data_IF_822594433766
#
_entry.id   IF_822594433766
#
_cell.length_a   1.000
_cell.length_b   1.000
_cell.length_c   1.000
_cell.angle_alpha   90.00
_cell.angle_beta   90.00
_cell.angle_gamma   90.00
#
_symmetry.space_group_name_H-M   'P 1'
#
loop_
_entity.id
_entity.type
_entity.pdbx_description
1 polymer ?
#
# COMPACT_ATOMS: atom_id res chain seq x y z
N UNK A 1 0.43 20.97 6.02
CA UNK A 1 1.54 19.75 4.72
C UNK A 1 1.30 18.87 5.05
N UNK A 2 1.94 17.63 4.10
CA UNK A 2 1.12 16.05 3.81
C UNK A 2 3.22 15.67 4.45
N UNK A 3 2.97 14.88 5.38
CA UNK A 3 4.53 14.07 5.24
C UNK A 3 4.08 12.37 4.91
N UNK A 4 4.84 12.08 4.65
CA UNK A 4 4.84 10.63 4.27
C UNK A 4 6.21 10.48 3.86
N UNK A 5 6.57 8.20 3.95
CA UNK A 5 7.69 7.87 3.51
C UNK A 5 7.98 6.40 2.53
N UNK A 6 7.05 6.20 2.71
CA UNK A 6 7.46 4.78 2.45
C UNK A 6 6.30 4.64 0.99
N UNK A 7 6.47 3.92 0.26
CA UNK A 7 5.77 3.48 -1.17
C UNK A 7 4.29 3.03 -1.01
N UNK A 8 3.72 2.56 -0.01
CA UNK A 8 2.42 2.25 0.09
C UNK A 8 1.50 3.58 0.88
N UNK A 9 2.41 4.27 1.84
CA UNK A 9 2.16 5.51 1.98
C UNK A 9 1.44 6.70 0.57
N UNK A 10 2.73 6.85 -0.19
CA UNK A 10 3.04 7.74 -0.89
C UNK A 10 1.48 7.49 -2.15
N UNK A 11 1.30 6.02 -2.31
CA UNK A 11 0.52 5.71 -3.25
C UNK A 11 -1.00 6.08 -2.68
N UNK A 12 -1.37 6.37 -1.34
CA UNK A 12 -2.51 7.02 -0.50
C UNK A 12 -2.42 8.43 -0.58
N UNK A 13 -1.57 8.97 -0.40
CA UNK A 13 -1.11 10.11 0.29
C UNK A 13 -1.08 11.34 -1.26
N UNK A 14 -0.70 10.78 -2.67
CA UNK A 14 -0.46 11.65 -3.70
C UNK A 14 -1.63 11.77 -4.43
N UNK A 15 -2.75 11.31 -4.53
CA UNK A 15 -4.00 11.67 -4.77
C UNK A 15 -4.93 12.28 -3.79
N UNK A 16 -4.43 12.71 -2.70
CA UNK A 16 -4.55 13.75 -1.17
C UNK A 16 -4.08 14.82 -1.67
N UNK A 17 -2.53 15.14 -2.46
CA UNK A 17 -1.64 16.17 -2.22
C UNK A 17 -2.23 16.70 -3.40
N UNK A 18 -2.59 16.10 -4.80
CA UNK A 18 -3.14 16.74 -6.04
C UNK A 18 -4.27 16.99 -6.20
N UNK A 19 -5.37 16.62 -5.11
CA UNK A 19 -6.56 17.04 -4.67
C UNK A 19 -6.09 18.55 -3.74
N UNK A 20 -5.79 18.58 -2.80
CA UNK A 20 -5.19 19.75 -2.16
C UNK A 20 -4.90 20.91 -3.17
N UNK A 21 -3.48 20.65 -3.88
CA UNK A 21 -3.00 21.42 -4.43
C UNK A 21 -3.97 22.32 -5.83
N UNK A 22 -5.85 21.72 -6.27
CA UNK A 22 -6.39 21.98 -6.24
C UNK A 22 -6.96 23.21 -6.09
N UNK A 23 -7.18 22.58 -4.68
CA UNK A 23 -7.99 24.03 -3.93
C UNK A 23 -7.44 25.27 -3.71
N UNK A 24 -8.56 26.36 -4.08
CA UNK A 24 -8.12 27.72 -3.72
C UNK A 24 -8.11 28.17 -2.23
N UNK A 25 -7.01 28.31 -1.76
CA UNK A 25 -6.90 29.12 -0.41
C UNK A 25 -6.45 27.82 0.49
N UNK A 26 -5.63 26.77 -0.09
CA UNK A 26 -4.75 26.02 0.50
C UNK A 26 -3.52 25.54 -0.21
N UNK A 27 -2.90 26.03 0.74
CA UNK A 27 -1.16 26.52 0.75
C UNK A 27 -0.90 24.73 0.77
N UNK A 28 -0.22 24.11 0.04
CA UNK A 28 0.05 22.54 0.40
C UNK A 28 1.65 22.25 0.73
N UNK A 29 2.13 21.79 1.15
CA UNK A 29 3.51 21.62 0.96
C UNK A 29 3.76 20.20 1.32
N UNK A 30 4.51 19.63 0.77
CA UNK A 30 4.95 17.94 0.96
C UNK A 30 6.42 17.65 1.47
N UNK A 31 6.24 16.68 2.39
CA UNK A 31 7.90 16.56 3.34
C UNK A 31 7.73 15.10 2.92
N UNK A 32 8.47 14.29 2.48
CA UNK A 32 9.23 12.87 2.16
C UNK A 32 10.20 12.32 3.28
N UNK A 33 10.17 11.62 3.82
CA UNK A 33 11.24 11.11 4.70
C UNK A 33 12.12 10.49 4.05
N UNK A 34 11.91 9.46 2.97
CA UNK A 34 12.74 8.93 2.14
C UNK A 34 13.10 7.59 2.63
N UNK A 35 12.48 6.54 3.35
CA UNK A 35 12.34 5.79 4.30
C UNK A 35 13.03 4.58 3.69
N UNK A 36 12.15 4.56 2.09
CA UNK A 36 12.60 3.58 1.11
C UNK A 36 12.76 4.19 -0.22
N UNK A 37 13.88 5.02 -0.72
CA UNK A 37 13.97 5.76 -1.46
C UNK A 37 13.30 5.82 -2.85
N UNK A 38 14.30 4.33 -3.72
CA UNK A 38 14.22 3.94 -5.17
C UNK A 38 12.21 3.98 -5.43
N UNK A 39 11.61 2.65 -4.34
CA UNK A 39 9.96 2.71 -4.60
C UNK A 39 9.36 3.79 -4.51
N UNK A 40 9.97 4.75 -3.30
CA UNK A 40 8.84 5.98 -3.03
C UNK A 40 9.11 6.98 -4.44
N UNK A 41 10.29 7.07 -4.49
CA UNK A 41 10.96 7.90 -6.00
C UNK A 41 9.87 7.75 -7.34
N UNK A 42 9.58 6.36 -7.52
CA UNK A 42 8.84 5.50 -8.54
C UNK A 42 7.01 6.12 -8.77
N UNK A 43 6.99 6.24 -7.60
CA UNK A 43 5.55 6.89 -6.86
C UNK A 43 5.18 7.96 -7.31
N UNK A 44 6.19 8.86 -6.73
CA UNK A 44 5.94 10.22 -6.32
C UNK A 44 5.80 10.91 -8.32
N UNK A 45 7.01 10.00 -9.20
CA UNK A 45 6.74 10.58 -10.64
C UNK A 45 5.31 9.77 -11.01
N UNK A 46 4.90 8.63 -11.17
CA UNK A 46 3.71 8.26 -11.53
C UNK A 46 2.66 9.05 -11.48
N UNK A 47 2.64 9.60 -9.99
CA UNK A 47 1.68 10.51 -9.75
C UNK A 47 2.34 12.12 -10.10
N UNK A 48 3.44 12.45 -10.68
CA UNK A 48 3.66 13.89 -10.65
C UNK A 48 3.69 14.84 -9.64
N UNK A 49 4.09 13.86 -8.30
CA UNK A 49 4.07 14.80 -7.48
C UNK A 49 5.82 14.82 -6.77
N UNK A 50 6.26 16.22 -6.66
CA UNK A 50 7.37 16.84 -6.11
C UNK A 50 7.10 17.23 -4.75
N UNK A 51 7.97 16.62 -4.10
CA UNK A 51 7.74 17.12 -2.73
C UNK A 51 9.08 18.35 -2.23
N UNK A 52 8.24 19.63 -1.32
CA UNK A 52 8.83 20.12 -0.95
C UNK A 52 10.41 20.02 -0.14
N UNK A 53 9.89 19.27 0.42
CA UNK A 53 11.18 18.24 1.48
C UNK A 53 11.20 17.26 1.50
N UNK A 54 12.61 16.84 1.42
CA UNK A 54 13.08 15.72 1.52
C UNK A 54 13.98 15.38 2.41
N UNK A 55 13.75 14.44 3.63
CA UNK A 55 14.82 14.35 5.09
C UNK A 55 15.66 13.34 4.23
N UNK A 56 15.64 12.43 3.27
CA UNK A 56 16.72 11.21 3.02
C UNK A 56 17.47 10.47 4.19
N UNK A 57 16.29 9.91 4.95
CA UNK A 57 16.61 9.31 6.20
C UNK A 57 17.52 7.73 5.97
N UNK A 58 16.83 7.43 4.28
CA UNK A 58 17.23 6.10 4.44
C UNK A 58 19.52 5.88 4.82
N UNK A 59 19.04 5.01 5.30
CA UNK A 59 20.44 4.00 5.86
C UNK A 59 20.57 2.41 5.35
N UNK A 60 21.55 1.96 4.87
CA UNK A 60 21.85 0.54 4.91
C UNK A 60 21.28 0.22 6.36
N UNK A 61 20.77 -1.13 6.68
CA UNK A 61 20.65 -1.53 8.06
C UNK A 61 20.05 -1.00 9.30
N UNK A 62 19.31 0.64 8.91
CA UNK A 62 19.02 1.33 10.25
C UNK A 62 18.09 0.12 10.74
N UNK A 63 17.82 0.16 12.19
CA UNK A 63 17.17 -0.40 13.60
C UNK A 63 16.11 1.26 13.12
N UNK A 64 14.79 0.66 14.28
CA UNK A 64 13.70 1.46 14.59
C UNK A 64 14.27 2.72 15.07
N UNK A 65 15.38 2.64 15.61
CA UNK A 65 15.86 3.63 17.08
C UNK A 65 16.42 4.40 15.75
N UNK A 66 17.35 4.28 15.28
CA UNK A 66 17.73 5.14 13.69
C UNK A 66 16.62 5.69 12.63
N UNK A 67 15.56 5.09 12.76
CA UNK A 67 14.30 5.66 11.81
C UNK A 67 13.77 6.67 12.64
N UNK A 68 13.60 6.95 13.68
CA UNK A 68 12.77 7.57 14.73
C UNK A 68 13.77 8.73 15.31
N UNK A 69 15.12 8.50 15.50
CA UNK A 69 15.59 9.74 15.73
C UNK A 69 16.21 10.52 14.32
N UNK A 70 16.78 9.97 13.17
CA UNK A 70 16.40 10.89 12.57
C UNK A 70 15.67 11.28 11.47
N UNK A 71 14.50 10.89 11.80
CA UNK A 71 13.23 11.64 11.28
C UNK A 71 12.72 12.70 12.62
N UNK A 72 12.84 12.66 13.34
CA UNK A 72 12.75 13.59 14.72
C UNK A 72 13.13 14.49 14.69
N UNK A 73 14.92 14.69 14.45
CA UNK A 73 15.90 15.49 14.31
C UNK A 73 15.51 16.25 13.32
N UNK A 74 15.39 15.79 12.05
CA UNK A 74 15.53 16.42 10.81
C UNK A 74 13.99 17.22 10.29
N UNK A 75 12.53 16.62 10.97
CA UNK A 75 11.64 16.97 10.71
C UNK A 75 11.09 18.05 11.50
N UNK A 76 11.88 18.66 12.80
CA UNK A 76 11.87 19.94 13.74
C UNK A 76 12.03 20.80 12.56
N UNK A 77 13.36 20.67 11.64
CA UNK A 77 13.64 22.31 11.07
C UNK A 77 12.59 22.49 10.01
N UNK A 78 11.59 21.81 9.18
CA UNK A 78 11.04 22.17 8.50
C UNK A 78 9.55 22.32 9.25
N UNK A 79 9.61 21.89 10.27
CA UNK A 79 8.05 22.13 11.04
C UNK A 79 7.77 23.47 11.64
N UNK A 80 9.15 23.80 12.14
CA UNK A 80 9.61 25.33 13.00
C UNK A 80 9.51 26.08 11.49
N UNK A 81 10.06 26.02 10.15
CA UNK A 81 10.00 26.79 8.88
C UNK A 81 9.25 27.06 8.61
N UNK A 82 8.35 25.98 7.91
CA UNK A 82 6.87 26.20 7.66
C UNK A 82 5.69 26.40 8.12
N UNK A 83 5.91 25.89 9.89
CA UNK A 83 4.76 26.32 10.74
C UNK A 83 3.45 26.51 10.39
N UNK A 84 3.06 25.16 9.91
CA UNK A 84 1.74 24.76 9.12
C UNK A 84 0.95 24.93 10.43
N UNK A 85 -0.91 25.08 9.75
CA UNK A 85 -1.84 25.10 10.73
C UNK A 85 -2.05 23.71 10.82
N UNK A 86 -2.21 22.62 9.87
CA UNK A 86 -1.87 21.53 10.12
C UNK A 86 -1.30 20.92 9.43
N UNK A 87 -0.54 19.40 9.96
CA UNK A 87 0.24 18.52 9.31
C UNK A 87 -0.16 17.19 8.86
N UNK A 88 -0.82 16.49 8.08
CA UNK A 88 -1.21 15.25 7.79
C UNK A 88 -0.39 14.34 7.44
N UNK A 89 -1.04 13.20 8.35
CA UNK A 89 -0.09 11.71 8.25
C UNK A 89 -1.10 10.50 8.00
N UNK A 90 0.05 9.68 7.39
CA UNK A 90 -1.02 8.42 7.23
C UNK A 90 -1.00 7.07 7.76
N UNK A 91 -1.83 6.33 8.33
CA UNK A 91 -1.70 4.69 8.76
C UNK A 91 -1.06 4.98 9.94
N UNK A 92 -0.05 4.12 9.97
CA UNK A 92 0.87 3.72 11.19
C UNK A 92 2.72 3.07 10.82
N UNK A 93 2.88 4.00 9.95
CA UNK A 93 4.55 3.78 9.97
C UNK A 93 5.29 4.56 11.08
N UNK A 94 6.31 4.23 11.06
CA UNK A 94 7.52 5.02 11.85
C UNK A 94 7.38 6.95 11.66
N UNK A 95 7.43 6.82 10.37
CA UNK A 95 7.24 8.26 9.90
C UNK A 95 5.91 8.57 10.00
N UNK A 96 5.01 7.71 10.50
CA UNK A 96 3.56 8.82 11.05
C UNK A 96 3.62 8.79 12.58
N UNK A 97 4.24 7.75 12.77
CA UNK A 97 4.41 8.21 14.33
C UNK A 97 5.21 9.18 14.72
N UNK A 98 6.02 9.17 13.95
CA UNK A 98 7.75 10.06 14.67
C UNK A 98 7.12 11.65 14.28
N UNK A 99 6.36 11.64 12.94
CA UNK A 99 6.03 12.95 12.71
C UNK A 99 4.90 14.07 13.75
N UNK A 100 3.71 13.03 13.95
CA UNK A 100 2.53 13.10 14.65
C UNK A 100 3.48 13.74 16.11
N UNK A 101 4.47 13.06 16.91
CA UNK A 101 4.78 12.96 17.91
C UNK A 101 5.74 14.59 18.31
N UNK A 102 6.16 14.94 16.84
CA UNK A 102 6.76 16.23 16.53
C UNK A 102 6.29 17.33 16.67
N UNK A 103 5.07 17.04 15.86
CA UNK A 103 3.52 17.93 15.89
C UNK A 103 3.18 18.20 17.09
N UNK A 104 2.89 17.18 17.67
CA UNK A 104 2.67 17.66 19.61
C UNK A 104 3.47 18.24 20.58
N UNK A 105 5.05 18.36 20.00
CA UNK A 105 5.72 18.90 20.57
C UNK A 105 5.67 20.33 20.50
N UNK A 106 4.99 20.55 19.26
CA UNK A 106 5.27 21.99 18.71
C UNK A 106 4.19 22.39 18.66
N UNK A 107 2.76 21.79 19.08
CA UNK A 107 1.38 22.27 19.30
C UNK A 107 0.94 22.35 17.67
N UNK A 108 1.36 21.78 17.07
CA UNK A 108 0.86 21.53 15.36
C UNK A 108 -0.09 20.64 15.44
N UNK A 109 -1.30 21.05 15.07
CA UNK A 109 -2.19 19.89 15.24
C UNK A 109 -2.28 18.94 13.96
N UNK A 110 -2.63 18.12 14.17
CA UNK A 110 -2.63 16.79 13.39
C UNK A 110 -3.89 16.09 12.67
N UNK A 111 -3.34 15.56 11.33
CA UNK A 111 -4.84 15.32 10.65
C UNK A 111 -4.63 13.79 10.08
N UNK A 112 -4.60 12.69 11.14
CA UNK A 112 -4.54 11.28 10.78
C UNK A 112 -5.38 10.37 9.88
N UNK A 113 -4.44 10.28 8.21
CA UNK A 113 -5.80 9.76 7.31
C UNK A 113 -5.34 8.04 7.42
N UNK A 114 -6.57 7.56 7.70
CA UNK A 114 -6.42 6.19 7.78
C UNK A 114 -6.35 5.83 9.25
N UNK A 115 -7.23 6.50 9.78
CA UNK A 115 -7.36 6.25 11.54
C UNK A 115 -8.38 5.41 11.56
N UNK A 116 -8.47 4.84 13.05
CA UNK A 116 -8.92 3.89 13.58
C UNK A 116 -8.99 3.07 13.24
N UNK A 117 -7.99 1.77 12.38
CA UNK A 117 -7.98 0.52 12.53
C UNK A 117 -7.16 0.00 13.34
N UNK A 118 -7.92 -1.16 14.11
CA UNK A 118 -7.11 -1.40 15.49
C UNK A 118 -7.13 -3.44 15.15
N UNK A 119 -6.28 -3.73 15.88
CA UNK A 119 -5.83 -5.11 16.49
C UNK A 119 -5.90 -5.04 18.02
N UNK A 120 -6.20 -4.29 18.69
CA UNK A 120 -5.56 -4.05 20.21
C UNK A 120 -4.65 -4.80 20.89
N UNK A 121 -3.41 -5.67 20.06
CA UNK A 121 -2.57 -6.43 20.38
C UNK A 121 -1.21 -5.46 19.84
N UNK A 122 -0.78 -4.25 20.90
CA UNK A 122 0.83 -3.81 20.19
C UNK A 122 1.68 -4.32 19.96
N UNK A 123 1.94 -5.74 20.10
CA UNK A 123 2.77 -6.58 18.90
C UNK A 123 2.43 -7.20 18.05
N UNK A 124 1.14 -7.27 17.69
CA UNK A 124 0.87 -7.58 16.10
C UNK A 124 -0.47 -6.62 15.61
N UNK A 125 0.34 -6.32 14.16
CA UNK A 125 1.28 -5.72 13.20
C UNK A 125 2.33 -5.24 14.89
N UNK A 126 3.45 -5.02 14.18
CA UNK A 126 4.49 -4.33 15.42
C UNK A 126 5.80 -4.31 14.05
N UNK A 127 6.02 -2.60 14.41
CA UNK A 127 5.16 -1.59 15.24
C UNK A 127 4.21 -0.89 15.43
N UNK A 128 3.48 -1.41 13.93
CA UNK A 128 2.24 -0.80 13.32
C UNK A 128 0.93 -0.43 14.26
N UNK A 129 0.81 -1.52 15.07
CA UNK A 129 -0.81 -1.38 16.07
C UNK A 129 0.02 -0.19 17.12
N UNK A 130 1.55 -0.35 17.61
CA UNK A 130 1.77 0.89 18.72
C UNK A 130 1.73 2.39 18.08
N UNK A 131 2.43 2.38 16.78
CA UNK A 131 2.21 3.78 16.22
C UNK A 131 0.57 4.01 15.80
N UNK A 132 -0.05 3.31 15.44
CA UNK A 132 -1.61 4.06 15.38
C UNK A 132 -2.12 4.35 16.22
N UNK A 133 -2.25 3.25 17.28
CA UNK A 133 -2.74 4.01 18.50
C UNK A 133 -2.30 5.28 19.24
N UNK A 134 -1.20 5.31 19.38
CA UNK A 134 0.05 6.21 19.58
C UNK A 134 -0.32 7.70 18.72
N UNK A 135 -0.39 7.61 17.81
CA UNK A 135 -0.73 8.76 16.65
C UNK A 135 -2.18 9.17 16.97
N UNK A 136 -3.49 8.15 17.27
CA UNK A 136 -4.53 8.06 17.75
C UNK A 136 -4.37 8.99 19.06
N UNK A 137 -3.52 9.29 20.46
CA UNK A 137 -3.97 9.86 20.84
C UNK A 137 -3.62 11.38 20.59
N UNK A 138 -2.52 11.84 19.81
CA UNK A 138 -1.99 13.48 19.70
C UNK A 138 -3.09 13.99 18.49
N UNK A 139 -3.65 13.07 17.54
CA UNK A 139 -4.61 13.57 16.39
C UNK A 139 -5.53 14.11 16.86
N UNK A 140 -5.65 15.55 16.12
CA UNK A 140 -7.13 16.15 16.60
C UNK A 140 -8.01 15.58 15.61
N UNK A 141 -7.69 15.45 13.88
CA UNK A 141 -8.64 15.16 12.91
C UNK A 141 -8.24 13.97 12.57
N UNK A 142 -9.72 13.56 12.65
CA UNK A 142 -9.47 11.57 11.92
C UNK A 142 -10.06 11.54 10.87
N UNK A 143 -9.28 10.78 9.95
CA UNK A 143 -10.40 10.22 8.23
C UNK A 143 -10.07 8.44 8.51
N UNK A 144 -11.04 7.90 8.85
CA UNK A 144 -11.54 6.76 9.14
C UNK A 144 -12.04 6.06 8.06
N UNK A 145 -11.38 5.02 7.16
CA UNK A 145 -11.83 4.11 6.33
C UNK A 145 -13.19 3.51 6.17
N UNK A 146 -13.84 3.40 7.18
CA UNK A 146 -14.73 2.77 7.53
C UNK A 146 -15.78 2.72 8.80
N UNK A 147 -17.09 2.83 8.89
CA UNK A 147 -17.53 3.13 9.88
C UNK A 147 -16.99 2.05 11.43
N UNK A 148 -15.87 1.13 11.19
CA UNK A 148 -15.81 0.07 12.49
C UNK A 148 -14.90 0.85 12.76
N UNK A 149 -13.68 1.46 12.36
CA UNK A 149 -12.55 2.02 11.99
C UNK A 149 -13.37 3.34 12.98
N UNK A 150 -13.81 4.33 12.78
CA UNK A 150 -14.79 5.71 13.52
C UNK A 150 -14.81 5.11 15.07
N UNK A 151 -15.92 3.98 14.78
CA UNK A 151 -16.33 3.17 16.21
C UNK A 151 -15.13 2.82 16.95
N UNK A 152 -14.11 2.54 16.32
CA UNK A 152 -13.00 2.32 17.46
C UNK A 152 -12.81 3.30 18.02
N UNK A 153 -12.34 4.72 17.53
CA UNK A 153 -11.81 6.16 17.98
C UNK A 153 -12.86 6.41 18.70
N UNK A 154 -14.28 6.23 18.26
CA UNK A 154 -15.16 6.77 19.76
C UNK A 154 -15.22 6.14 20.80
N UNK A 155 -15.26 4.77 20.47
CA UNK A 155 -14.65 4.05 22.11
C UNK A 155 -13.31 4.47 23.05
N UNK A 156 -12.84 4.88 21.97
CA UNK A 156 -11.09 5.64 22.79
C UNK A 156 -11.69 6.54 23.16
N UNK A 157 -12.97 7.30 23.16
CA UNK A 157 -12.80 8.69 23.40
C UNK A 157 -12.83 10.11 22.69
N UNK A 158 -12.57 9.67 21.23
CA UNK A 158 -12.36 10.64 20.45
C UNK A 158 -13.62 11.27 20.65
N UNK A 159 -13.73 12.39 19.83
CA UNK A 159 -15.01 13.42 19.64
C UNK A 159 -14.95 13.10 18.47
N UNK A 160 -16.66 12.63 18.21
CA UNK A 160 -17.31 12.37 17.22
C UNK A 160 -16.87 13.46 15.86
N UNK A 161 -17.15 14.39 16.57
CA UNK A 161 -17.25 15.44 15.61
C UNK A 161 -16.23 15.91 14.63
N UNK A 162 -15.02 15.36 15.27
CA UNK A 162 -13.65 15.54 14.70
C UNK A 162 -13.28 13.62 14.00
N UNK A 163 -13.97 13.26 13.61
CA UNK A 163 -14.02 11.80 12.59
C UNK A 163 -14.81 11.92 11.56
N UNK A 164 -14.33 11.71 10.50
CA UNK A 164 -14.98 11.77 9.45
C UNK A 164 -14.35 10.45 8.71
N UNK A 165 -15.51 9.81 7.81
CA UNK A 165 -15.59 8.78 7.16
C UNK A 165 -14.96 9.07 5.63
N UNK A 166 -14.03 8.56 4.98
CA UNK A 166 -13.84 8.99 3.74
C UNK A 166 -13.54 7.83 2.91
N UNK A 167 -13.10 6.54 2.94
CA UNK A 167 -13.10 5.42 2.60
C UNK A 167 -11.10 5.06 2.41
N UNK A 168 -11.05 4.44 1.85
CA UNK A 168 -9.16 4.15 1.31
C UNK A 168 -8.69 4.65 0.48
N UNK A 169 -8.11 5.44 0.47
CA UNK A 169 -7.49 6.77 -0.49
C UNK A 169 -6.72 5.63 -1.32
N UNK A 170 -6.59 4.40 -1.06
CA UNK A 170 -5.37 3.50 -2.22
C UNK A 170 -6.97 3.78 -3.65
N UNK A 171 -7.96 3.82 -3.48
CA UNK A 171 -9.10 3.06 -4.80
C UNK A 171 -9.00 4.91 -5.32
N UNK A 172 -8.42 6.50 -4.27
CA UNK A 172 -9.06 7.51 -5.34
C UNK A 172 -7.15 6.87 -6.24
N UNK A 173 -6.20 6.35 -6.08
CA UNK A 173 -4.91 5.82 -6.52
C UNK A 173 -5.54 5.74 -7.99
N UNK A 174 -6.38 4.77 -7.96
CA UNK A 174 -6.54 3.68 -9.36
C UNK A 174 -6.86 4.42 -10.26
N UNK A 175 -8.11 5.90 -10.05
CA UNK A 175 -7.94 6.91 -10.77
C UNK A 175 -7.32 7.70 -11.56
N UNK A 176 -5.97 7.85 -10.91
CA UNK A 176 -4.87 8.26 -11.85
C UNK A 176 -4.05 7.17 -12.17
N UNK A 177 -3.72 5.91 -12.13
CA UNK A 177 -2.90 4.94 -12.50
C UNK A 177 -3.52 3.95 -13.39
N UNK A 178 -4.80 3.74 -13.35
CA UNK A 178 -5.56 2.84 -14.45
C UNK A 178 -5.64 3.86 -15.60
N UNK A 179 -5.48 3.28 -17.28
CA UNK A 179 -5.60 4.21 -18.38
C UNK A 179 -6.41 3.20 -19.24
N UNK A 180 -7.41 3.71 -20.08
CA UNK A 180 -7.77 2.90 -21.30
C UNK A 180 -7.04 2.24 -22.02
N UNK A 181 -6.00 3.10 -22.45
CA UNK A 181 -5.40 2.87 -23.63
C UNK A 181 -3.16 2.41 -22.97
N UNK A 182 -3.75 1.71 -22.00
CA UNK A 182 -2.31 0.88 -21.54
C UNK A 182 -2.06 -0.28 -22.07
N UNK A 183 -0.88 -0.57 -22.56
CA UNK A 183 -0.62 -1.24 -23.51
C UNK A 183 0.56 -2.04 -22.89
N UNK A 184 0.43 -3.78 -23.02
CA UNK A 184 1.67 -4.20 -22.00
C UNK A 184 2.18 -5.79 -22.63
N UNK A 185 2.76 -6.10 -23.19
CA UNK A 185 3.00 -7.49 -24.18
C UNK A 185 2.48 -8.60 -23.42
N UNK A 186 2.42 -8.28 -21.88
CA UNK A 186 1.51 -9.11 -21.19
C UNK A 186 0.25 -9.50 -21.30
N UNK A 187 0.06 -8.14 -21.17
CA UNK A 187 -1.72 -7.87 -21.27
C UNK A 187 -2.17 -8.73 -22.70
N UNK A 188 -0.96 -8.04 -23.65
CA UNK A 188 -1.78 -8.43 -25.24
C UNK A 188 -1.43 -10.21 -25.37
N UNK A 189 -0.82 -10.68 -24.47
CA UNK A 189 -0.57 -12.57 -24.80
C UNK A 189 -1.86 -13.22 -24.13
N UNK A 190 -2.23 -11.82 -23.20
CA UNK A 190 -3.49 -12.74 -22.48
C UNK A 190 -4.96 -12.37 -23.13
N UNK A 191 -4.96 -11.52 -23.86
CA UNK A 191 -5.93 -10.30 -24.72
C UNK A 191 -7.24 -11.33 -25.23
N UNK A 192 -6.68 -12.55 -25.47
CA UNK A 192 -8.02 -13.57 -25.93
C UNK A 192 -8.50 -14.69 -24.96
N UNK A 193 -7.94 -14.51 -23.44
CA UNK A 193 -8.25 -15.13 -22.44
C UNK A 193 -9.08 -15.05 -21.18
N UNK A 194 -9.65 -15.83 -20.16
CA UNK A 194 -9.91 -15.38 -18.88
C UNK A 194 -8.47 -14.94 -18.18
N UNK A 195 -8.13 -13.91 -17.73
CA UNK A 195 -6.92 -13.62 -17.45
C UNK A 195 -7.00 -13.84 -15.97
N UNK A 196 -6.43 -14.33 -14.83
CA UNK A 196 -5.99 -14.64 -13.69
C UNK A 196 -4.57 -13.99 -13.28
N UNK A 197 -5.06 -12.54 -12.71
CA UNK A 197 -4.03 -12.36 -12.18
C UNK A 197 -3.32 -12.78 -10.49
N UNK A 198 -1.95 -13.13 -10.28
CA UNK A 198 -1.82 -13.98 -9.16
C UNK A 198 -1.04 -12.97 -8.71
N UNK A 199 -0.75 -12.93 -7.18
CA UNK A 199 -0.24 -11.80 -6.17
C UNK A 199 0.09 -13.06 -4.77
N UNK A 200 1.09 -13.61 -4.35
CA UNK A 200 1.46 -14.27 -3.11
C UNK A 200 2.77 -14.30 -2.70
N UNK A 201 2.87 -13.66 -1.50
CA UNK A 201 4.44 -13.44 -1.20
C UNK A 201 3.95 -13.32 0.25
N UNK A 202 3.23 -13.44 1.32
CA UNK A 202 3.01 -13.32 2.55
C UNK A 202 3.96 -14.54 3.41
N UNK A 203 4.37 -14.23 4.14
CA UNK A 203 5.64 -15.51 4.74
C UNK A 203 4.55 -16.73 5.98
N UNK A 204 3.73 -16.22 5.82
CA UNK A 204 2.57 -17.21 6.55
C UNK A 204 2.07 -18.35 5.58
N UNK A 205 2.00 -17.98 4.46
CA UNK A 205 2.18 -18.89 3.60
C UNK A 205 3.15 -19.55 3.11
N UNK A 206 4.63 -19.70 3.38
CA UNK A 206 5.27 -20.40 2.69
C UNK A 206 6.07 -22.05 3.13
N UNK A 207 5.73 -22.52 2.09
CA UNK A 207 6.28 -23.85 2.36
C UNK A 207 4.89 -24.37 2.01
N UNK A 208 4.23 -25.59 2.38
CA UNK A 208 3.03 -26.60 1.86
C UNK A 208 2.31 -25.76 1.59
N UNK A 209 1.56 -24.86 2.22
CA UNK A 209 0.61 -23.67 2.11
C UNK A 209 0.54 -22.72 0.14
N UNK A 210 1.78 -22.66 0.24
CA UNK A 210 1.88 -22.05 -1.08
C UNK A 210 1.82 -23.07 -2.19
N UNK A 211 2.66 -24.24 -2.45
CA UNK A 211 2.65 -25.42 -2.71
C UNK A 211 1.01 -25.89 -3.35
N UNK A 212 0.10 -25.90 -1.85
CA UNK A 212 -1.32 -26.54 -2.39
C UNK A 212 -1.88 -25.11 -2.97
N UNK A 213 -1.87 -23.87 -2.53
CA UNK A 213 -1.97 -22.64 -3.75
C UNK A 213 -2.06 -22.77 -4.90
N UNK A 214 -0.65 -23.50 -5.27
CA UNK A 214 0.19 -23.42 -6.82
C UNK A 214 -0.96 -24.50 -7.48
N UNK A 215 -1.05 -25.56 -6.84
CA UNK A 215 -1.31 -26.79 -7.47
C UNK A 215 -2.78 -26.62 -7.88
N UNK A 216 -3.54 -25.98 -6.71
CA UNK A 216 -5.23 -25.95 -7.06
C UNK A 216 -4.90 -24.74 -8.16
N UNK A 217 -4.28 -23.71 -8.53
CA UNK A 217 -4.02 -22.62 -9.66
C UNK A 217 -4.21 -23.51 -10.81
N UNK A 218 -2.93 -24.52 -10.82
CA UNK A 218 -2.66 -25.28 -11.84
C UNK A 218 -3.70 -26.38 -12.63
N UNK A 219 -4.63 -26.92 -11.48
CA UNK A 219 -5.43 -27.57 -11.58
C UNK A 219 -6.99 -26.81 -12.45
N UNK A 220 -6.86 -25.57 -11.56
CA UNK A 220 -8.43 -24.92 -12.33
C UNK A 220 -7.37 -24.34 -13.98
N UNK A 221 -6.23 -24.29 -14.32
CA UNK A 221 -6.36 -24.04 -15.25
C UNK A 221 -6.12 -25.09 -16.62
N UNK A 222 -5.85 -26.67 -16.00
CA UNK A 222 -5.86 -27.31 -16.62
C UNK A 222 -7.42 -28.08 -17.23
N UNK A 223 -8.46 -27.33 -16.33
CA UNK A 223 -10.12 -27.66 -16.44
C UNK A 223 -10.56 -26.65 -17.01
N UNK A 224 -9.72 -25.46 -17.38
CA UNK A 224 -10.05 -24.38 -18.09
C UNK A 224 -9.10 -24.05 -18.93
N UNK A 225 -9.41 -24.66 -20.49
CA UNK A 225 -8.51 -24.37 -21.73
C UNK A 225 -8.19 -22.45 -21.54
N UNK A 226 -9.24 -21.96 -21.45
CA UNK A 226 -9.31 -20.60 -21.92
C UNK A 226 -8.86 -19.58 -21.55
N UNK A 227 -8.43 -19.92 -19.67
CA UNK A 227 -7.81 -19.30 -18.98
C UNK A 227 -6.14 -19.38 -19.19
N UNK A 228 -5.60 -17.81 -18.80
CA UNK A 228 -4.16 -17.67 -18.59
C UNK A 228 -4.26 -17.02 -17.38
N UNK A 229 -2.86 -17.27 -17.02
CA UNK A 229 -2.62 -16.57 -15.92
C UNK A 229 -1.49 -15.76 -15.66
N UNK A 230 -0.86 -14.49 -15.51
CA UNK A 230 -0.08 -14.24 -14.83
C UNK A 230 0.41 -14.04 -13.59
N UNK A 231 1.55 -13.85 -13.27
CA UNK A 231 2.23 -14.03 -11.91
C UNK A 231 3.56 -13.34 -11.69
N UNK A 232 2.92 -11.83 -11.09
CA UNK A 232 4.27 -10.67 -10.85
C UNK A 232 4.72 -11.71 -9.24
N UNK A 233 5.93 -12.07 -9.99
CA UNK A 233 6.86 -13.12 -8.52
C UNK A 233 7.46 -12.02 -7.55
N UNK A 234 7.12 -12.64 -6.28
CA UNK A 234 8.13 -11.97 -5.65
C UNK A 234 9.10 -12.35 -5.64
N UNK A 235 10.47 -11.46 -5.25
CA UNK A 235 11.85 -12.09 -5.46
C UNK A 235 12.31 -12.76 -3.87
N UNK A 236 11.49 -13.40 -3.57
CA UNK A 236 11.83 -13.77 -1.96
C UNK A 236 12.00 -15.27 -3.08
N UNK A 237 13.27 -15.99 -2.70
CA UNK A 237 13.70 -17.27 -3.49
C UNK A 237 12.77 -18.67 -3.08
N UNK A 238 12.11 -18.69 -1.69
CA UNK A 238 11.36 -19.52 -1.27
C UNK A 238 10.05 -19.68 -1.84
N UNK A 239 9.90 -18.44 -2.41
CA UNK A 239 8.59 -18.39 -3.29
C UNK A 239 8.87 -18.37 -4.59
N UNK A 240 9.38 -18.21 -5.00
CA UNK A 240 10.53 -18.28 -6.59
C UNK A 240 10.59 -19.69 -6.65
N UNK A 241 11.14 -20.40 -5.66
CA UNK A 241 11.04 -22.85 -5.68
C UNK A 241 9.78 -22.83 -5.51
N UNK A 242 9.26 -22.41 -4.99
CA UNK A 242 7.51 -23.04 -4.64
C UNK A 242 6.97 -22.76 -5.90
N UNK A 243 6.98 -21.51 -6.79
CA UNK A 243 6.43 -21.60 -8.19
C UNK A 243 7.33 -22.08 -9.01
N UNK A 244 8.32 -22.70 -9.40
CA UNK A 244 9.02 -23.46 -9.80
C UNK A 244 8.62 -25.07 -9.59
N UNK A 245 9.22 -25.39 -8.66
CA UNK A 245 8.07 -26.77 -8.01
C UNK A 245 6.93 -27.15 -8.57
N UNK A 246 6.00 -26.40 -8.92
CA UNK A 246 4.72 -26.51 -9.28
C UNK A 246 4.47 -25.88 -10.96
N UNK A 247 4.88 -25.07 -11.23
CA UNK A 247 4.34 -24.78 -12.65
C UNK A 247 5.48 -24.91 -13.44
N UNK A 248 6.80 -25.58 -13.02
CA UNK A 248 7.95 -26.16 -13.96
C UNK A 248 8.35 -24.80 -14.48
N UNK A 249 9.17 -25.45 -15.46
CA UNK A 249 9.92 -24.07 -16.24
C UNK A 249 9.34 -23.42 -17.43
N UNK A 250 8.34 -22.63 -16.45
CA UNK A 250 7.41 -21.77 -17.23
C UNK A 250 8.14 -20.37 -17.08
N UNK A 251 9.26 -21.03 -17.81
CA UNK A 251 10.30 -19.76 -17.99
C UNK A 251 9.75 -19.33 -19.23
N UNK A 252 10.14 -17.92 -20.06
CA UNK A 252 9.99 -17.76 -22.07
C UNK A 252 11.05 -18.84 -22.42
N UNK A 253 9.96 -19.58 -23.20
CA UNK A 253 10.51 -20.80 -23.74
C UNK A 253 9.79 -22.29 -23.46
N UNK A 254 9.25 -22.21 -22.01
CA UNK A 254 8.99 -23.88 -21.40
C UNK A 254 7.71 -24.29 -21.65
N UNK A 255 7.15 -25.18 -21.70
CA UNK A 255 6.12 -26.14 -22.33
C UNK A 255 4.84 -25.92 -21.95
N UNK A 256 4.53 -24.52 -20.97
CA UNK A 256 2.90 -24.18 -20.38
C UNK A 256 3.17 -22.70 -21.26
N UNK A 257 2.73 -22.42 -22.44
CA UNK A 257 2.41 -21.53 -22.74
C UNK A 257 1.12 -20.81 -22.26
N UNK A 258 0.51 -21.16 -21.12
CA UNK A 258 -0.70 -20.24 -20.35
C UNK A 258 -0.62 -19.82 -18.93
N UNK A 259 0.39 -19.82 -18.40
CA UNK A 259 1.09 -19.17 -17.09
C UNK A 259 2.38 -18.36 -17.43
N UNK A 260 2.47 -17.08 -17.61
CA UNK A 260 3.84 -16.03 -16.96
C UNK A 260 4.44 -15.71 -15.87
N UNK A 261 5.18 -16.19 -15.86
CA UNK A 261 5.69 -15.91 -14.16
C UNK A 261 6.91 -14.75 -14.98
N UNK A 262 6.73 -13.23 -14.35
CA UNK A 262 7.34 -11.88 -14.35
C UNK A 262 8.03 -11.45 -13.49
N UNK A 263 8.87 -10.80 -13.24
CA UNK A 263 9.26 -9.69 -12.27
C UNK A 263 8.23 -9.04 -11.73
N UNK A 264 8.86 -8.06 -10.77
CA UNK A 264 7.52 -7.50 -9.80
C UNK A 264 7.40 -6.11 -10.42
N UNK A 265 6.07 -5.65 -11.10
CA UNK A 265 5.15 -4.79 -11.49
C UNK A 265 5.14 -3.41 -10.31
N UNK A 266 5.60 -2.36 -10.68
CA UNK A 266 4.96 -1.07 -10.19
C UNK A 266 3.51 -0.87 -10.02
N UNK A 267 3.63 -0.07 -9.43
CA UNK A 267 2.46 0.36 -8.89
C UNK A 267 1.05 0.85 -10.54
N UNK A 268 1.69 1.55 -11.28
CA UNK A 268 1.19 1.64 -12.47
C UNK A 268 0.93 0.67 -13.32
N UNK A 269 1.29 -0.32 -13.75
CA UNK A 269 1.40 -1.09 -14.22
C UNK A 269 0.28 -2.48 -13.94
N UNK A 270 0.76 -2.49 -11.90
CA UNK A 270 -0.02 -3.85 -11.54
C UNK A 270 -1.23 -2.87 -11.56
N UNK A 271 -2.04 -2.03 -11.25
CA UNK A 271 -3.03 -1.70 -11.23
C UNK A 271 -3.77 -2.15 -12.67
N UNK A 272 -3.19 -1.66 -13.56
CA UNK A 272 -3.61 -2.00 -14.83
C UNK A 272 -4.22 -3.41 -15.10
N UNK A 273 -2.57 -4.52 -14.36
CA UNK A 273 -2.98 -5.82 -14.96
C UNK A 273 -4.57 -6.36 -14.11
N UNK A 274 -4.29 -5.70 -12.76
CA UNK A 274 -5.50 -5.98 -11.88
C UNK A 274 -7.13 -5.32 -12.80
N UNK A 275 -6.93 -3.85 -13.53
CA UNK A 275 -8.09 -3.40 -14.30
C UNK A 275 -8.19 -4.98 -15.56
N UNK A 276 -7.46 -5.12 -16.08
CA UNK A 276 -7.65 -5.97 -17.40
C UNK A 276 -7.76 -7.56 -16.69
N UNK A 277 -7.47 -7.98 -15.47
CA UNK A 277 -8.16 -9.48 -15.21
C UNK A 277 -9.48 -9.63 -15.02
N UNK A 278 -9.56 -10.82 -15.69
CA UNK A 278 -11.02 -11.33 -15.36
C UNK A 278 -11.02 -11.74 -13.87
N UNK A 279 -10.16 -12.21 -13.08
CA UNK A 279 -10.22 -12.57 -11.79
C UNK A 279 -8.75 -12.38 -11.22
N UNK A 280 -8.74 -12.00 -9.87
CA UNK A 280 -7.57 -12.14 -8.79
C UNK A 280 -7.08 -13.17 -7.50
N UNK A 281 -6.49 -13.56 -7.82
CA UNK A 281 -6.14 -14.48 -6.57
C UNK A 281 -4.95 -14.09 -5.73
N UNK A 282 -5.22 -13.53 -4.48
CA UNK A 282 -4.22 -12.55 -3.71
C UNK A 282 -3.72 -12.97 -2.23
N UNK A 283 -3.06 -12.65 -1.51
CA UNK A 283 -2.77 -13.20 -0.38
C UNK A 283 -2.55 -11.47 0.46
N UNK A 284 -2.57 -10.08 -0.40
CA UNK A 284 -2.67 -9.12 0.15
C UNK A 284 -3.92 -8.53 0.69
N UNK A 285 -3.97 -8.10 1.49
CA UNK A 285 -5.13 -7.52 2.38
C UNK A 285 -5.74 -5.80 1.47
N UNK A 286 -4.48 -5.13 1.31
CA UNK A 286 -5.19 -4.18 0.22
C UNK A 286 -5.85 -4.25 -1.38
N UNK A 287 -5.61 -5.05 -1.70
CA UNK A 287 -6.23 -5.60 -3.31
C UNK A 287 -7.47 -6.08 -3.22
N UNK A 288 -7.80 -6.29 -1.57
CA UNK A 288 -9.60 -6.83 -1.42
C UNK A 288 -10.56 -5.19 -1.63
N UNK A 289 -9.49 -3.72 -0.99
CA UNK A 289 -10.28 -2.95 -1.28
C UNK A 289 -10.23 -2.63 -2.83
N UNK A 290 -8.97 -2.87 -3.33
CA UNK A 290 -8.33 -2.30 -5.00
C UNK A 290 -9.38 -3.29 -5.91
N UNK A 291 -9.31 -4.24 -5.72
CA UNK A 291 -10.13 -5.36 -7.04
C UNK A 291 -11.51 -5.13 -7.27
N UNK A 292 -12.16 -5.35 -5.97
CA UNK A 292 -13.73 -4.75 -5.72
C UNK A 292 -14.21 -3.47 -6.40
N UNK A 293 -13.42 -2.32 -6.18
CA UNK A 293 -13.66 -1.01 -6.85
C UNK A 293 -13.25 -0.75 -8.13
N UNK A 294 -12.61 -2.23 -9.09
CA UNK A 294 -12.30 -1.81 -10.05
C UNK A 294 -13.53 -2.95 -10.71
N UNK A 295 -14.60 -3.18 -10.09
CA UNK A 295 -15.20 -4.52 -10.71
C UNK A 295 -15.10 -5.70 -10.81
N UNK A 296 -13.60 -6.10 -9.95
CA UNK A 296 -12.96 -7.32 -9.84
C UNK A 296 -13.45 -8.24 -9.34
N UNK A 297 -13.69 -9.79 -9.20
CA UNK A 297 -13.66 -10.68 -8.45
C UNK A 297 -12.42 -10.83 -7.87
N UNK A 298 -12.25 -11.05 -6.40
CA UNK A 298 -10.97 -11.44 -5.45
C UNK A 298 -11.40 -12.91 -5.21
N UNK A 299 -10.23 -13.69 -4.91
CA UNK A 299 -10.06 -14.39 -4.35
C UNK A 299 -9.24 -14.63 -2.96
N UNK A 300 -9.17 -14.00 -1.65
CA UNK A 300 -8.20 -13.99 -1.12
C UNK A 300 -7.95 -15.23 -0.09
N UNK A 301 -6.50 -15.57 -0.01
CA UNK A 301 -6.08 -16.82 0.50
C UNK A 301 -5.30 -15.73 2.25
N UNK A 302 -6.58 -16.26 2.88
CA UNK A 302 -7.01 -15.73 4.60
C UNK A 302 -5.49 -16.65 5.25
N UNK A 303 -4.68 -15.93 5.52
CA UNK A 303 -3.90 -16.70 6.47
C UNK A 303 -4.17 -15.96 7.73
N UNK A 304 -4.63 -15.02 8.60
CA UNK A 304 -5.05 -14.35 9.73
C UNK A 304 -5.77 -12.96 8.60
N UNK A 305 -7.47 -12.97 8.88
CA UNK A 305 -7.77 -11.74 8.78
C UNK A 305 -7.55 -10.85 9.74
N UNK A 306 -6.66 -9.39 9.51
CA UNK A 306 -7.08 -8.12 10.58
C UNK A 306 -8.38 -7.76 9.55
N UNK A 307 -9.74 -7.84 10.18
CA UNK A 307 -11.04 -7.66 10.12
C UNK A 307 -10.86 -6.75 11.24
#
# INVERSE_FOLDING_TARGET
>A
MLVFGTRPEAIKMCPLVKELKKRPGIDTCVCVTGQHRQMLDQVLETFHVVPDYDLSIMKEKQTLFDVTTNILEKIREVLVNENPDVVLVHGDTTTTFVTALACFYLQIPVGHVEAGLRTYNIKSPFPEEFNRQAVGIVAEYNFAPTEKSKLNLVNEGKDAGKIWITGNTAIDALSTTVKEDYVNEHLDWASDSRLILITAHRRENLGEPMHNMFRAIRRVMDENPDVKAIYPIHMNPAVRQAAEDVFGESSPGGKEERIRIIEPLDVLDFHNFMNRSYLILTDSGGIQEEAPSLGKPVLVKIGRAHV
#
